data_IF_774045154176
#
_entry.id   IF_774045154176
#
_cell.length_a   1.000
_cell.length_b   1.000
_cell.length_c   1.000
_cell.angle_alpha   90.00
_cell.angle_beta   90.00
_cell.angle_gamma   90.00
#
_symmetry.space_group_name_H-M   'P 1'
#
loop_
_entity.id
_entity.type
_entity.pdbx_description
1 polymer ?
#
# COMPACT_ATOMS: atom_id res chain seq x y z
N UNK A 1 1.50 -13.69 -6.78
CA UNK A 1 2.97 -13.08 -7.59
C UNK A 1 2.65 -13.07 -8.97
N UNK A 2 2.31 -13.84 -9.42
CA UNK A 2 2.21 -13.80 -11.11
C UNK A 2 1.01 -13.32 -11.13
N UNK A 3 -0.33 -12.97 -10.74
CA UNK A 3 -1.68 -12.87 -11.21
C UNK A 3 -1.54 -11.11 -11.21
N UNK A 4 -0.65 -10.73 -9.87
CA UNK A 4 -0.24 -9.53 -9.39
C UNK A 4 0.32 -8.59 -10.29
N UNK A 5 1.28 -9.10 -10.91
CA UNK A 5 2.26 -8.96 -11.63
C UNK A 5 1.78 -8.55 -13.46
N UNK A 6 0.86 -10.10 -13.43
CA UNK A 6 0.10 -9.71 -14.78
C UNK A 6 -0.44 -7.80 -14.73
N UNK A 7 -1.61 -7.60 -13.65
CA UNK A 7 -2.37 -6.21 -13.77
C UNK A 7 -1.22 -5.63 -13.24
N UNK A 8 -0.51 -5.45 -12.47
CA UNK A 8 0.73 -4.08 -12.53
C UNK A 8 0.73 -3.77 -14.21
N UNK A 9 1.81 -4.59 -15.13
CA UNK A 9 1.53 -4.70 -16.04
C UNK A 9 0.32 -4.20 -16.90
N UNK A 10 -0.51 -4.57 -16.62
CA UNK A 10 -2.15 -3.56 -17.12
C UNK A 10 -1.71 -2.26 -17.18
N UNK A 11 -1.90 -2.20 -15.82
CA UNK A 11 -1.96 -0.88 -15.33
C UNK A 11 -0.74 0.12 -15.69
N UNK A 12 0.27 -0.62 -15.94
CA UNK A 12 1.44 0.28 -16.28
C UNK A 12 1.10 0.90 -18.18
N UNK A 13 0.81 0.01 -18.93
CA UNK A 13 0.19 -0.32 -20.31
C UNK A 13 -0.72 0.79 -20.65
N UNK A 14 -1.40 0.90 -19.31
CA UNK A 14 -2.59 2.11 -19.42
C UNK A 14 -2.10 3.05 -18.84
N UNK A 15 -1.00 3.53 -18.60
CA UNK A 15 -0.83 4.83 -17.76
C UNK A 15 -0.81 4.73 -16.30
N UNK A 16 -1.06 3.64 -15.72
CA UNK A 16 -1.59 4.03 -14.06
C UNK A 16 -0.57 3.09 -12.80
N UNK A 17 -0.23 3.92 -12.31
CA UNK A 17 1.09 3.29 -11.23
C UNK A 17 0.28 2.44 -10.93
N UNK A 18 0.74 0.95 -10.53
CA UNK A 18 -0.06 0.01 -9.49
C UNK A 18 0.53 0.30 -8.10
N UNK A 19 -0.40 -0.18 -7.11
CA UNK A 19 0.46 -0.23 -5.64
C UNK A 19 -0.01 -1.54 -5.26
N UNK A 20 1.20 -2.16 -4.71
CA UNK A 20 0.75 -3.53 -4.14
C UNK A 20 0.23 -3.12 -2.65
N UNK A 21 -0.69 -4.25 -2.06
CA UNK A 21 -1.15 -3.93 -1.09
C UNK A 21 -1.53 -5.16 -0.19
N UNK A 22 -1.97 -5.21 1.12
CA UNK A 22 -1.14 -4.10 1.99
C UNK A 22 0.22 -5.12 2.44
N UNK A 23 1.34 -4.50 2.10
CA UNK A 23 2.64 -4.86 2.84
C UNK A 23 3.19 -5.10 4.06
N UNK A 24 3.48 -6.46 4.49
CA UNK A 24 3.68 -7.71 4.24
C UNK A 24 3.18 -8.12 3.81
N UNK A 25 1.86 -8.35 4.47
CA UNK A 25 1.07 -9.48 4.17
C UNK A 25 -0.43 -9.01 5.15
N UNK A 26 -1.42 -9.20 4.49
CA UNK A 26 -2.77 -9.21 5.43
C UNK A 26 -3.94 -10.39 5.20
N UNK A 27 -3.04 -11.35 4.78
CA UNK A 27 -3.97 -12.37 4.36
C UNK A 27 -3.93 -13.40 5.55
N UNK A 28 -3.21 -13.27 6.85
CA UNK A 28 -3.29 -14.30 8.03
C UNK A 28 -4.32 -13.44 9.16
N UNK A 29 -4.64 -12.06 8.96
CA UNK A 29 -4.87 -11.50 9.73
C UNK A 29 -6.26 -11.82 10.12
N UNK A 30 -7.01 -12.26 11.26
CA UNK A 30 -8.56 -12.70 11.70
C UNK A 30 -9.65 -11.98 12.07
N UNK A 31 -9.08 -10.57 11.37
CA UNK A 31 -10.23 -9.65 12.28
C UNK A 31 -10.27 -8.42 11.44
N UNK A 32 -11.07 -7.92 11.22
CA UNK A 32 -10.78 -6.35 10.11
C UNK A 32 -10.28 -5.45 11.10
N UNK A 33 -8.98 -4.58 10.01
CA UNK A 33 -7.91 -3.37 10.73
C UNK A 33 -8.73 -2.31 11.21
N UNK A 34 -10.26 -2.04 10.63
CA UNK A 34 -11.31 -1.01 10.77
C UNK A 34 -11.68 -0.82 12.12
N UNK A 35 -11.60 -1.80 12.99
CA UNK A 35 -11.94 -2.08 14.63
C UNK A 35 -11.41 -2.01 15.47
N UNK A 36 -9.91 -2.88 15.44
CA UNK A 36 -8.70 -3.44 16.24
C UNK A 36 -7.45 -3.65 15.46
N UNK A 37 -6.49 -3.29 16.41
CA UNK A 37 -4.95 -3.57 15.67
C UNK A 37 -5.16 -5.15 15.53
N UNK A 38 -5.02 -5.47 14.06
CA UNK A 38 -4.72 -6.96 13.96
C UNK A 38 -3.78 -7.48 14.44
N UNK A 39 -3.55 -8.81 15.00
CA UNK A 39 -2.54 -9.13 15.53
C UNK A 39 -2.46 -10.81 14.51
N UNK A 40 -0.67 -11.11 14.15
CA UNK A 40 -0.63 -11.83 13.41
C UNK A 40 0.55 -13.11 14.00
N UNK A 41 -0.18 -13.77 15.05
CA UNK A 41 0.69 -15.17 15.72
C UNK A 41 1.46 -16.04 15.26
N UNK A 42 2.16 -15.74 14.05
CA UNK A 42 2.41 -16.97 12.99
C UNK A 42 3.98 -16.40 13.32
N UNK A 43 4.79 -17.49 13.26
CA UNK A 43 6.11 -17.33 13.13
C UNK A 43 6.93 -16.90 12.39
N UNK A 44 8.04 -16.50 12.38
CA UNK A 44 8.75 -15.98 11.04
C UNK A 44 8.73 -16.55 10.22
N UNK A 45 9.21 -18.25 10.27
CA UNK A 45 9.10 -19.06 9.20
C UNK A 45 8.14 -19.28 8.52
N UNK A 46 6.56 -19.07 9.07
CA UNK A 46 5.60 -19.01 8.34
C UNK A 46 5.05 -17.81 7.60
N UNK A 47 5.51 -16.67 8.56
CA UNK A 47 5.16 -15.30 7.35
C UNK A 47 6.11 -15.20 5.76
N UNK A 48 7.75 -16.08 6.10
CA UNK A 48 8.36 -15.97 4.93
C UNK A 48 7.41 -16.36 3.28
N UNK A 49 6.46 -17.16 4.12
CA UNK A 49 5.49 -17.31 2.21
C UNK A 49 4.94 -16.68 2.08
N UNK A 50 4.64 -15.96 3.24
CA UNK A 50 3.84 -14.51 2.57
C UNK A 50 4.38 -13.12 2.13
N UNK A 51 5.79 -13.17 3.05
CA UNK A 51 6.67 -12.39 2.49
C UNK A 51 7.37 -12.51 1.03
N UNK A 52 7.51 -13.64 0.71
CA UNK A 52 8.36 -14.18 -0.61
C UNK A 52 7.03 -13.88 -2.08
N UNK A 53 5.67 -13.71 -1.46
CA UNK A 53 5.11 -13.26 -2.44
C UNK A 53 5.18 -11.66 -2.92
N UNK A 54 5.73 -10.80 -2.10
CA UNK A 54 5.89 -9.09 -1.93
C UNK A 54 7.64 -9.50 -2.54
N UNK A 55 8.27 -9.83 -2.52
CA UNK A 55 9.89 -10.09 -2.71
C UNK A 55 9.58 -10.31 -4.18
N UNK A 56 8.99 -11.57 -4.94
CA UNK A 56 8.86 -11.89 -6.16
C UNK A 56 8.18 -9.94 -6.74
N UNK A 57 7.55 -9.34 -6.41
CA UNK A 57 6.83 -8.13 -6.61
C UNK A 57 7.86 -7.05 -6.12
N UNK A 58 8.72 -7.22 -5.55
CA UNK A 58 9.70 -5.90 -5.04
C UNK A 58 10.21 -4.78 -6.43
N UNK A 59 10.11 -4.84 -7.52
CA UNK A 59 10.01 -3.72 -8.61
C UNK A 59 8.92 -3.22 -8.65
N UNK A 60 8.04 -3.24 -8.17
CA UNK A 60 6.83 -2.46 -8.10
C UNK A 60 6.57 -0.95 -7.81
N UNK A 61 6.44 -0.16 -8.15
CA UNK A 61 6.55 0.89 -8.42
C UNK A 61 6.19 1.57 -7.10
N UNK A 62 4.94 1.14 -6.16
CA UNK A 62 4.63 1.86 -5.03
C UNK A 62 4.19 0.42 -4.46
N UNK A 63 3.71 0.42 -2.78
CA UNK A 63 3.27 -0.27 -2.05
C UNK A 63 2.82 0.40 -1.06
N UNK A 64 1.78 0.20 -0.47
CA UNK A 64 0.99 0.71 1.17
C UNK A 64 1.37 -0.73 2.35
N UNK A 65 1.53 0.23 3.14
CA UNK A 65 1.91 -0.80 4.44
C UNK A 65 0.28 -1.64 5.04
N UNK A 66 0.64 -2.06 5.81
CA UNK A 66 -0.51 -2.73 6.47
C UNK A 66 -1.02 -2.53 7.86
N UNK A 67 -1.47 -1.65 8.52
CA UNK A 67 -1.99 -1.15 9.60
C UNK A 67 -2.11 -3.11 10.95
N UNK A 68 -0.65 -3.37 10.64
CA UNK A 68 -0.97 -5.13 11.82
C UNK A 68 0.20 -5.45 12.27
N UNK A 69 0.01 -5.64 13.81
CA UNK A 69 0.93 -6.12 14.35
C UNK A 69 1.59 -7.61 14.16
N UNK A 70 2.69 -7.97 13.92
CA UNK A 70 3.30 -8.99 13.71
C UNK A 70 3.92 -9.72 14.73
N UNK A 71 3.23 -10.58 16.00
CA UNK A 71 4.48 -10.55 17.33
C UNK A 71 6.08 -11.61 16.83
N UNK A 72 6.20 -12.26 15.37
CA UNK A 72 7.67 -12.61 15.43
C UNK A 72 8.73 -11.41 15.27
N UNK A 73 8.07 -9.99 15.04
CA UNK A 73 9.10 -9.00 15.04
C UNK A 73 8.43 -7.70 15.71
N UNK A 74 7.58 -7.75 15.88
CA UNK A 74 7.41 -5.77 16.53
C UNK A 74 6.21 -6.49 17.23
N UNK A 75 5.66 -6.84 18.48
CA UNK A 75 4.64 -7.27 19.14
C UNK A 75 3.68 -5.65 19.45
N UNK A 76 2.68 -5.61 19.32
CA UNK A 76 1.74 -5.03 19.47
C UNK A 76 1.96 -3.36 18.38
N UNK A 77 2.99 -3.66 17.49
CA UNK A 77 3.05 -2.13 16.96
C UNK A 77 2.87 -2.53 15.19
N UNK A 78 1.67 -2.01 14.96
CA UNK A 78 1.70 -2.03 13.34
C UNK A 78 2.52 -1.49 12.50
N UNK A 79 2.92 -2.60 11.35
CA UNK A 79 3.71 -2.47 10.37
C UNK A 79 4.00 -1.07 9.72
N UNK A 80 3.01 -0.47 10.21
CA UNK A 80 3.07 1.19 9.16
C UNK A 80 4.33 1.81 10.54
N UNK A 81 4.19 1.49 11.42
CA UNK A 81 4.45 2.40 12.66
C UNK A 81 5.60 1.75 13.02
N UNK A 82 6.29 0.40 12.39
CA UNK A 82 7.10 -0.12 13.14
C UNK A 82 8.47 -0.37 11.83
N UNK A 83 9.51 0.24 12.65
CA UNK A 83 11.06 0.69 11.94
C UNK A 83 11.57 -0.72 11.55
N UNK A 84 11.42 -1.56 12.24
CA UNK A 84 11.58 -3.33 12.21
C UNK A 84 10.84 -3.86 11.24
N UNK A 85 9.37 -3.62 10.95
CA UNK A 85 8.65 -3.86 9.43
C UNK A 85 9.38 -3.57 8.72
N UNK A 86 9.70 -2.01 8.54
CA UNK A 86 9.84 -1.22 7.43
C UNK A 86 11.14 -1.67 6.77
N UNK A 87 11.99 -1.15 7.84
CA UNK A 87 13.60 -1.43 7.41
C UNK A 87 13.99 -2.84 7.46
N UNK A 88 13.80 -3.73 8.13
CA UNK A 88 14.61 -4.88 8.18
C UNK A 88 13.58 -6.20 7.24
N UNK A 89 12.00 -6.15 7.41
CA UNK A 89 11.58 -6.83 6.88
C UNK A 89 10.97 -6.26 5.63
N UNK A 90 10.05 -5.12 5.07
CA UNK A 90 10.13 -4.43 3.80
C UNK A 90 11.11 -4.02 2.97
N UNK A 91 12.04 -3.04 3.23
CA UNK A 91 13.33 -2.82 2.19
C UNK A 91 14.70 -4.05 2.28
N UNK A 92 14.73 -4.39 3.83
CA UNK A 92 15.74 -5.50 3.51
C UNK A 92 15.73 -6.92 2.64
N UNK A 93 14.35 -7.20 3.49
CA UNK A 93 14.19 -8.94 3.19
C UNK A 93 13.46 -9.04 2.24
N UNK A 94 12.47 -8.25 2.14
CA UNK A 94 11.14 -8.05 0.90
C UNK A 94 12.04 -7.87 -0.43
N UNK A 95 13.22 -6.74 -0.48
CA UNK A 95 13.43 -6.18 -1.15
C UNK A 95 13.16 -4.63 -1.88
N UNK A 96 11.59 -4.14 -0.95
CA UNK A 96 11.14 -3.19 -1.92
C UNK A 96 11.72 -1.73 -1.70
N UNK A 97 11.78 -1.37 -3.22
CA UNK A 97 12.83 0.00 -2.98
C UNK A 97 11.65 0.96 -3.61
N UNK A 98 10.48 0.56 -3.70
CA UNK A 98 9.42 1.76 -4.52
C UNK A 98 8.94 2.39 -3.35
N UNK A 99 8.22 3.64 -3.86
CA UNK A 99 7.52 4.39 -2.82
C UNK A 99 6.52 3.94 -2.16
N UNK A 100 6.69 3.92 -0.84
CA UNK A 100 5.95 3.36 0.19
C UNK A 100 5.24 4.60 0.70
N UNK A 101 3.88 4.28 0.96
CA UNK A 101 2.72 4.78 1.82
C UNK A 101 2.52 4.22 2.78
N UNK A 102 1.47 4.64 4.17
CA UNK A 102 0.90 4.72 4.38
C UNK A 102 -0.33 3.75 4.33
N UNK A 103 -1.26 2.64 4.95
CA UNK A 103 -2.35 2.40 4.83
C UNK A 103 -3.18 3.46 5.45
N UNK A 104 -4.55 4.21 5.20
CA UNK A 104 -5.60 5.06 5.85
C UNK A 104 -5.35 5.74 7.01
N UNK A 105 -4.25 6.82 7.83
CA UNK A 105 -4.05 7.01 8.94
C UNK A 105 -5.14 7.01 9.96
N UNK A 106 -6.78 6.93 9.11
CA UNK A 106 -7.99 7.70 10.18
C UNK A 106 -8.71 6.44 10.64
N UNK A 107 -8.17 5.13 10.16
CA UNK A 107 -8.67 4.15 10.72
C UNK A 107 -7.64 3.60 12.14
N UNK A 108 -8.83 3.10 12.91
CA UNK A 108 -9.24 2.94 14.35
C UNK A 108 -7.44 2.16 14.92
N UNK A 109 -7.18 1.71 13.75
CA UNK A 109 -5.93 0.30 14.20
C UNK A 109 -4.83 1.21 15.19
N UNK A 110 -4.54 2.47 14.54
CA UNK A 110 -3.17 2.79 15.06
C UNK A 110 -2.72 3.56 16.87
N UNK A 111 -3.91 3.89 16.96
CA UNK A 111 -4.37 4.55 18.62
C UNK A 111 -3.60 6.02 18.13
N UNK A 112 -3.78 6.60 19.15
CA UNK A 112 -2.92 8.19 19.53
C UNK A 112 -3.86 8.93 17.66
N UNK A 113 -3.17 10.83 18.00
CA UNK A 113 -3.82 11.40 17.23
C UNK A 113 -3.25 10.80 15.27
N UNK A 114 -4.15 12.14 14.52
CA UNK A 114 -3.28 11.49 13.17
C UNK A 114 -1.99 12.15 12.99
N UNK A 115 -1.28 13.08 13.77
CA UNK A 115 0.03 13.88 13.54
C UNK A 115 0.83 12.56 14.47
N UNK A 116 0.21 12.12 15.45
CA UNK A 116 1.25 11.11 16.01
C UNK A 116 1.16 9.87 15.45
N UNK A 117 0.75 9.68 14.41
CA UNK A 117 0.38 8.38 13.62
C UNK A 117 1.33 9.02 12.31
N UNK A 118 0.87 10.05 11.84
CA UNK A 118 1.72 10.86 10.56
C UNK A 118 3.48 10.95 11.06
N UNK A 119 3.68 11.16 12.07
CA UNK A 119 5.12 10.87 12.67
C UNK A 119 5.87 9.80 12.76
N UNK A 120 4.91 8.91 13.23
CA UNK A 120 5.76 7.73 13.56
C UNK A 120 5.87 7.12 12.37
N UNK A 121 4.86 7.05 11.83
CA UNK A 121 4.85 6.15 10.22
C UNK A 121 6.29 6.88 9.19
N UNK A 122 6.43 7.97 9.20
CA UNK A 122 7.76 9.01 8.63
C UNK A 122 8.92 7.81 9.10
N UNK A 123 8.95 8.55 10.50
CA UNK A 123 9.81 7.70 11.42
C UNK A 123 10.25 6.59 11.22
N UNK A 124 9.49 5.35 11.28
CA UNK A 124 9.50 4.23 10.60
C UNK A 124 10.15 3.67 9.24
N UNK A 125 9.50 4.62 8.39
CA UNK A 125 10.19 4.93 7.16
C UNK A 125 9.23 5.02 6.27
N UNK A 126 8.09 5.39 5.99
CA UNK A 126 7.33 5.18 5.20
C UNK A 126 7.52 6.75 4.36
N UNK A 127 7.41 7.00 3.32
CA UNK A 127 7.68 8.18 2.25
C UNK A 127 6.59 9.06 2.01
N UNK A 128 5.23 8.75 2.13
CA UNK A 128 3.93 9.69 1.63
C UNK A 128 2.60 8.52 2.96
N UNK A 129 2.12 9.48 3.69
CA UNK A 129 1.19 9.71 4.62
C UNK A 129 -0.34 10.14 3.34
N UNK A 130 -1.06 8.81 3.60
CA UNK A 130 -2.12 8.44 3.44
C UNK A 130 -3.55 8.90 4.28
N UNK A 131 -4.24 9.78 4.09
CA UNK A 131 -5.36 9.91 5.05
C UNK A 131 -6.75 10.18 4.35
N UNK A 132 -7.89 9.66 4.76
CA UNK A 132 -9.50 9.63 3.81
C UNK A 132 -10.20 10.85 5.01
N UNK A 133 -10.51 11.60 5.23
CA UNK A 133 -11.59 12.44 5.70
C UNK A 133 -13.35 12.37 5.01
N UNK A 134 -13.07 10.88 4.14
CA UNK A 134 -14.30 10.89 3.26
C UNK A 134 -15.61 10.52 4.04
N UNK A 135 -15.38 10.18 5.34
CA UNK A 135 -16.26 9.96 6.18
C UNK A 135 -17.14 11.32 7.06
N UNK A 136 -16.59 12.23 6.80
CA UNK A 136 -17.09 13.58 7.56
C UNK A 136 -17.62 14.25 6.70
N UNK A 137 -18.37 15.19 6.65
CA UNK A 137 -19.41 15.83 6.11
C UNK A 137 -19.15 17.31 6.42
N UNK A 138 -19.03 17.47 7.29
CA UNK A 138 -17.89 19.10 8.27
C UNK A 138 -16.82 19.26 7.29
N UNK A 139 -17.11 20.47 6.24
CA UNK A 139 -15.83 21.05 6.12
C UNK A 139 -14.52 21.61 6.90
N UNK A 140 -15.04 21.87 7.98
CA UNK A 140 -14.09 22.70 9.13
C UNK A 140 -13.14 21.26 9.85
N UNK A 141 -14.01 20.12 10.34
CA UNK A 141 -13.85 18.90 10.81
C UNK A 141 -12.67 18.15 9.37
N UNK A 142 -13.18 18.03 8.25
CA UNK A 142 -11.97 17.77 7.44
C UNK A 142 -10.80 18.61 7.14
N UNK A 143 -10.99 20.20 7.02
CA UNK A 143 -9.66 20.97 7.26
C UNK A 143 -9.21 20.21 8.35
N UNK A 144 -9.43 20.07 9.80
CA UNK A 144 -8.45 20.06 11.30
C UNK A 144 -8.04 18.86 10.73
N UNK A 145 -8.68 17.24 10.23
CA UNK A 145 -7.99 16.14 10.43
C UNK A 145 -6.62 16.60 9.17
N UNK A 146 -7.07 17.09 7.96
CA UNK A 146 -6.15 17.45 6.96
C UNK A 146 -4.72 18.24 7.30
N UNK A 147 -5.31 19.31 8.08
CA UNK A 147 -4.02 20.33 8.61
C UNK A 147 -3.49 19.58 9.52
N UNK A 148 -3.71 19.05 10.43
CA UNK A 148 -2.86 17.87 11.10
C UNK A 148 -1.78 16.98 10.27
N UNK A 149 -2.53 15.93 9.58
CA UNK A 149 -1.68 15.11 8.51
C UNK A 149 -0.45 15.97 7.58
N UNK A 150 -1.16 17.32 7.30
CA UNK A 150 0.08 17.80 6.68
C UNK A 150 0.86 18.93 7.68
N UNK A 151 0.96 19.09 8.64
CA UNK A 151 1.77 19.89 9.67
C UNK A 151 2.81 18.79 9.94
N UNK A 152 2.87 17.21 9.72
CA UNK A 152 3.47 16.33 10.29
C UNK A 152 4.57 15.72 8.77
N UNK A 153 3.71 16.05 7.70
CA UNK A 153 4.13 15.20 6.27
C UNK A 153 5.49 16.53 5.70
N UNK A 154 6.54 15.89 6.08
CA UNK A 154 7.38 16.19 5.14
C UNK A 154 7.94 16.24 3.63
N UNK A 155 7.96 17.85 2.67
CA UNK A 155 8.59 18.05 1.72
C UNK A 155 9.28 16.23 1.29
N UNK A 156 8.69 15.76 0.29
CA UNK A 156 9.71 14.88 -0.65
C UNK A 156 10.86 15.25 -1.02
N UNK A 157 12.08 14.52 -0.58
CA UNK A 157 13.25 14.94 -0.71
C UNK A 157 13.83 13.61 -0.70
N UNK A 158 15.42 13.59 -1.65
CA UNK A 158 16.43 12.44 -1.51
C UNK A 158 15.88 11.36 -2.31
N UNK A 159 15.96 10.10 -1.03
CA UNK A 159 15.18 9.00 -1.50
C UNK A 159 14.10 8.83 -1.89
N UNK A 160 12.63 9.23 -1.03
CA UNK A 160 11.75 9.16 -1.28
C UNK A 160 11.00 10.12 -2.52
N UNK A 161 11.71 11.46 -3.21
CA UNK A 161 11.63 12.27 -4.36
C UNK A 161 11.85 11.25 -5.37
N UNK A 162 12.87 10.55 -5.03
CA UNK A 162 13.23 9.62 -6.17
C UNK A 162 11.97 8.27 -6.41
N UNK A 163 11.96 7.70 -5.32
CA UNK A 163 10.61 7.00 -5.77
C UNK A 163 9.74 7.31 -6.19
N UNK A 164 8.91 9.06 -5.69
CA UNK A 164 7.86 9.01 -6.19
C UNK A 164 8.02 9.56 -7.54
N UNK A 165 8.92 10.19 -8.13
CA UNK A 165 9.35 10.80 -9.60
C UNK A 165 9.23 9.27 -10.14
N UNK A 166 9.72 7.90 -10.06
CA UNK A 166 9.82 6.93 -10.44
C UNK A 166 8.44 5.97 -11.19
N UNK A 167 7.62 6.64 -9.67
CA UNK A 167 6.17 5.82 -9.65
C UNK A 167 5.20 6.93 -10.80
N UNK A 168 5.68 8.53 -10.78
CA UNK A 168 4.88 9.58 -11.44
C UNK A 168 5.12 9.44 -12.95
N UNK A 169 6.69 8.94 -13.43
CA UNK A 169 7.05 8.46 -14.67
C UNK A 169 6.03 7.25 -15.15
N UNK A 170 5.22 6.56 -14.52
CA UNK A 170 4.48 5.07 -14.87
C UNK A 170 3.39 5.30 -15.96
N UNK A 171 2.92 6.92 -14.54
CA UNK A 171 1.31 7.09 -14.64
C UNK A 171 1.67 8.03 -16.47
N UNK A 172 2.64 8.86 -17.19
CA UNK A 172 3.18 9.44 -17.86
C UNK A 172 2.89 8.79 -19.50
N UNK A 173 2.86 7.81 -19.61
CA UNK A 173 3.34 6.98 -20.93
C UNK A 173 1.70 6.26 -21.03
N UNK A 174 1.10 6.11 -22.13
CA UNK A 174 0.05 4.83 -21.90
C UNK A 174 0.38 4.12 -23.72
N UNK A 175 0.24 2.84 -23.66
CA UNK A 175 0.85 2.07 -25.03
C UNK A 175 -1.08 2.40 -25.90
N UNK A 176 -0.91 2.33 -26.72
CA UNK A 176 -1.87 2.02 -27.52
C UNK A 176 -2.66 1.25 -27.67
N UNK A 177 -3.79 1.05 -27.53
CA UNK A 177 -4.77 0.15 -27.15
C UNK A 177 -6.27 0.06 -28.14
N UNK A 178 -6.00 -1.85 -28.93
CA UNK A 178 -7.22 -1.82 -29.38
C UNK A 178 -8.28 -2.52 -28.38
N UNK A 179 -9.40 -0.94 -28.52
CA UNK A 179 -10.40 -2.02 -27.73
C UNK A 179 -11.91 -3.23 -28.39
N UNK A 180 -11.72 -3.04 -29.85
CA UNK A 180 -11.91 -4.39 -30.51
C UNK A 180 -11.40 -5.76 -29.63
N UNK A 181 -10.13 -5.27 -30.48
CA UNK A 181 -9.18 -6.60 -30.18
C UNK A 181 -9.55 -6.94 -28.55
N UNK A 182 -9.49 -5.98 -27.42
CA UNK A 182 -9.63 -6.15 -26.55
C UNK A 182 -10.78 -6.55 -25.72
N UNK A 183 -11.96 -6.33 -26.16
CA UNK A 183 -13.05 -6.79 -25.90
C UNK A 183 -13.05 -8.17 -26.53
N UNK A 184 -12.98 -8.98 -27.71
CA UNK A 184 -12.73 -9.85 -28.11
C UNK A 184 -12.13 -10.59 -26.92
N UNK A 185 -10.93 -10.08 -26.62
CA UNK A 185 -10.25 -11.12 -26.02
C UNK A 185 -10.74 -11.43 -24.26
N UNK A 186 -11.55 -10.07 -24.00
CA UNK A 186 -12.31 -10.47 -22.62
C UNK A 186 -13.44 -11.66 -22.67
N UNK A 187 -13.86 -11.41 -23.97
CA UNK A 187 -15.07 -12.07 -24.23
C UNK A 187 -15.05 -13.42 -24.09
N UNK A 188 -13.78 -13.78 -25.10
CA UNK A 188 -13.29 -15.08 -24.66
C UNK A 188 -12.75 -15.93 -23.72
N UNK A 189 -12.34 -15.03 -22.65
CA UNK A 189 -12.33 -15.79 -20.85
C UNK A 189 -13.38 -15.59 -20.11
N UNK A 190 -14.51 -14.30 -20.57
CA UNK A 190 -15.60 -14.66 -19.72
C UNK A 190 -17.13 -14.17 -21.03
N UNK A 191 -17.01 -15.75 -21.76
CA UNK A 191 -18.33 -16.06 -22.49
C UNK A 191 -19.65 -15.87 -22.10
N UNK A 192 -19.56 -16.41 -20.53
CA UNK A 192 -21.16 -16.04 -19.90
C UNK A 192 -21.78 -14.29 -19.91
N UNK A 193 -20.63 -13.23 -20.14
CA UNK A 193 -20.93 -12.17 -20.11
C UNK A 193 -21.00 -11.54 -21.63
N UNK A 194 -21.33 -12.00 -22.30
CA UNK A 194 -21.05 -12.11 -24.05
C UNK A 194 -22.80 -12.10 -24.45
N UNK A 195 -23.29 -10.68 -24.21
CA UNK A 195 -24.81 -10.73 -24.22
C UNK A 195 -25.29 -9.30 -23.62
N UNK A 196 -24.59 -9.13 -22.59
CA UNK A 196 -24.75 -8.09 -21.12
C UNK A 196 -24.68 -6.59 -22.14
N UNK A 197 -24.21 -5.65 -22.95
CA UNK A 197 -23.91 -5.07 -23.33
C UNK A 197 -25.50 -4.26 -24.46
#
# INVERSE_FOLDING_TARGET
ASLAGAALKGLASGGVAGVIKHIPGHGRSMCDSHLELPRVAASEAELAKDFDAFARLADAPMAMTAHISYDAFDANVPATLSKIMIQDVIRARIGFDGLLMTDDLGMQALGGSLGERGEAAIAAGCDVLLHCSGFLSDPLAIHSEMAEVAAVSPELTGRPLERALRAEALSTHQEEFDLVEGWQTFQSYFPHLAGAA
#
